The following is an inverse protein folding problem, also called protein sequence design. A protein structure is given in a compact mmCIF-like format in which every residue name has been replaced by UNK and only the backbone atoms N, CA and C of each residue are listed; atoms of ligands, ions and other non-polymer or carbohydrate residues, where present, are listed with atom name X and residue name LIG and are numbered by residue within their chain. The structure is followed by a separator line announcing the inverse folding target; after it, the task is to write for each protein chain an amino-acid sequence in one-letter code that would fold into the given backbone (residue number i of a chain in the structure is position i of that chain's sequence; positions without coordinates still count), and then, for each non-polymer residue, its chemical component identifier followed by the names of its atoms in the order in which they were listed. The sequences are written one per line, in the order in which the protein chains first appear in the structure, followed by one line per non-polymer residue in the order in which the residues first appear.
data_IF_517352531855
#
_entry.id   IF_517352531855
#
_cell.length_a   1.000
_cell.length_b   1.000
_cell.length_c   1.000
_cell.angle_alpha   90.00
_cell.angle_beta   90.00
_cell.angle_gamma   90.00
#
_symmetry.space_group_name_H-M   'P 1'
#
loop_
_entity.id
_entity.type
_entity.pdbx_description
1 polymer ?
#
# COMPACT_ATOMS: atom_id res chain seq x y z
N UNK A 1 -1.94 6.71 -4.90
CA UNK A 1 -1.30 6.81 -5.46
C UNK A 1 -1.57 8.62 -6.18
N UNK A 2 -0.91 9.38 -6.51
CA UNK A 2 -1.13 10.69 -6.69
C UNK A 2 -1.08 11.26 -8.00
N UNK A 3 -2.31 12.19 -8.69
CA UNK A 3 -2.15 12.75 -9.85
C UNK A 3 -2.96 14.23 -10.05
N UNK A 4 -2.80 15.03 -11.07
CA UNK A 4 -2.87 16.41 -11.12
C UNK A 4 -4.04 16.61 -12.05
N UNK A 5 -4.58 15.33 -12.31
CA UNK A 5 -5.70 15.05 -13.39
C UNK A 5 -6.82 13.81 -12.82
N UNK A 6 -7.58 13.56 -13.18
CA UNK A 6 -9.07 12.65 -12.90
C UNK A 6 -8.00 11.83 -13.59
N UNK A 7 -8.36 10.53 -13.16
CA UNK A 7 -8.25 9.19 -13.20
C UNK A 7 -8.39 8.87 -14.90
N UNK A 8 -9.55 9.28 -15.57
CA UNK A 8 -9.79 8.78 -16.81
C UNK A 8 -9.19 9.53 -17.77
N UNK A 9 -8.66 10.63 -17.49
CA UNK A 9 -7.68 11.48 -17.86
C UNK A 9 -6.04 11.07 -18.22
N UNK A 10 -5.83 10.08 -17.21
CA UNK A 10 -4.54 9.92 -16.74
C UNK A 10 -3.98 9.00 -18.77
N UNK A 11 -2.73 9.16 -18.71
CA UNK A 11 -1.97 8.84 -19.55
C UNK A 11 -0.76 8.36 -19.10
N UNK A 12 -0.13 8.55 -18.06
CA UNK A 12 1.35 7.79 -17.85
C UNK A 12 0.70 7.50 -16.27
N UNK A 13 1.75 6.11 -15.67
CA UNK A 13 1.67 6.22 -14.68
C UNK A 13 3.15 6.02 -14.04
N UNK A 14 4.03 6.61 -13.03
CA UNK A 14 5.10 6.48 -12.73
C UNK A 14 4.89 5.21 -11.84
N UNK A 15 5.88 4.02 -11.66
CA UNK A 15 5.90 3.26 -10.12
C UNK A 15 6.92 3.36 -9.73
N UNK A 16 6.58 3.17 -8.54
CA UNK A 16 7.67 3.41 -7.35
C UNK A 16 8.41 2.08 -7.51
N UNK A 17 9.50 2.28 -7.48
CA UNK A 17 10.45 1.51 -7.39
C UNK A 17 11.05 0.67 -5.97
N UNK A 18 10.40 0.97 -5.10
CA UNK A 18 10.30 0.32 -3.46
C UNK A 18 9.40 -0.41 -3.59
N UNK A 19 8.38 -0.73 -4.20
CA UNK A 19 7.05 -1.38 -3.74
C UNK A 19 7.10 -2.15 -5.60
N UNK A 20 6.68 -3.93 -5.09
CA UNK A 20 6.17 -4.50 -5.65
C UNK A 20 4.70 -4.62 -6.14
N UNK A 21 4.27 -4.88 -4.60
CA UNK A 21 2.57 -5.30 -4.42
C UNK A 21 1.80 -3.80 -5.19
N UNK A 22 2.18 -2.64 -4.62
CA UNK A 22 1.37 -1.35 -4.90
C UNK A 22 1.59 -1.22 -6.05
N UNK A 23 2.39 -1.25 -6.96
CA UNK A 23 2.86 -1.25 -8.19
C UNK A 23 1.96 -2.20 -9.30
N UNK A 24 1.89 -3.32 -8.71
CA UNK A 24 1.19 -4.47 -9.20
C UNK A 24 -0.87 -3.78 -9.20
N UNK A 25 -0.93 -3.73 -7.77
CA UNK A 25 -1.64 -3.38 -7.86
C UNK A 25 -2.53 -1.86 -8.35
N UNK A 26 -1.68 -0.97 -8.73
CA UNK A 26 -2.25 0.02 -9.63
C UNK A 26 -1.81 -0.37 -11.26
N UNK A 27 -1.29 -1.26 -11.42
CA UNK A 27 -1.28 -1.91 -13.05
C UNK A 27 -2.81 -2.83 -13.00
N UNK A 28 -3.04 -3.42 -12.30
CA UNK A 28 -4.54 -3.95 -12.67
C UNK A 28 -5.41 -3.34 -12.19
N UNK A 29 -5.50 -2.24 -11.22
CA UNK A 29 -6.87 -1.47 -11.41
C UNK A 29 -6.59 -0.25 -12.81
N UNK A 30 -5.51 0.05 -13.34
CA UNK A 30 -5.86 0.86 -14.33
C UNK A 30 -5.68 -0.20 -15.63
N UNK A 31 -5.86 -1.45 -15.84
CA UNK A 31 -5.97 -2.44 -16.60
C UNK A 31 -7.69 -3.09 -16.65
N UNK A 32 -7.78 -3.41 -15.46
CA UNK A 32 -9.04 -4.03 -15.62
C UNK A 32 -10.03 -3.56 -15.05
N UNK A 33 -10.35 -2.58 -14.21
CA UNK A 33 -11.09 -1.80 -13.41
C UNK A 33 -11.47 -0.20 -13.92
N UNK A 34 -10.22 0.21 -14.09
CA UNK A 34 -10.94 2.03 -14.53
C UNK A 34 -10.66 1.75 -16.21
N UNK A 35 -10.26 0.55 -17.00
CA UNK A 35 -9.52 0.65 -18.08
C UNK A 35 -9.43 2.32 -18.94
N UNK A 36 -8.39 2.37 -18.43
CA UNK A 36 -7.71 3.13 -19.00
C UNK A 36 -6.28 2.80 -19.10
N UNK A 37 -6.41 3.48 -21.18
CA UNK A 37 -5.18 3.28 -21.43
C UNK A 37 -3.89 4.01 -21.03
N UNK A 38 -2.85 3.72 -20.52
CA UNK A 38 -1.49 4.30 -19.97
C UNK A 38 -0.54 3.63 -19.82
N UNK A 39 0.72 4.45 -20.04
CA UNK A 39 1.98 3.37 -20.15
C UNK A 39 2.43 3.81 -18.76
N UNK A 40 3.53 2.63 -18.37
CA UNK A 40 3.87 2.23 -17.15
C UNK A 40 5.49 2.70 -17.22
N UNK A 41 5.80 3.73 -16.30
CA UNK A 41 6.97 4.03 -16.40
C UNK A 41 8.16 3.60 -15.07
N UNK A 42 8.94 2.63 -14.53
CA UNK A 42 9.99 2.40 -13.66
C UNK A 42 10.64 3.65 -13.23
N UNK A 43 10.28 4.09 -11.96
CA UNK A 43 10.93 5.14 -11.70
C UNK A 43 12.34 4.53 -10.80
N UNK A 44 13.46 5.46 -9.79
CA UNK A 44 14.64 5.63 -9.61
C UNK A 44 14.19 6.61 -8.50
N UNK A 45 15.55 6.27 -7.33
CA UNK A 45 15.47 6.70 -5.82
C UNK A 45 15.10 8.53 -6.03
N UNK A 46 14.68 8.97 -5.62
CA UNK A 46 14.18 10.92 -5.60
C UNK A 46 13.00 10.83 -6.26
N UNK A 47 12.18 10.45 -7.14
CA UNK A 47 11.31 10.45 -8.28
C UNK A 47 10.28 11.13 -7.77
N UNK A 48 9.99 10.84 -6.44
CA UNK A 48 9.11 11.71 -5.27
C UNK A 48 8.84 13.21 -5.15
N UNK A 49 10.06 13.73 -5.53
CA UNK A 49 10.60 15.10 -5.64
C UNK A 49 10.26 15.50 -6.93
N UNK A 50 9.99 15.07 -7.94
CA UNK A 50 9.90 15.78 -9.22
C UNK A 50 8.54 15.89 -9.34
N UNK A 51 8.76 16.83 -9.99
CA UNK A 51 6.93 17.51 -10.52
C UNK A 51 6.46 16.38 -11.09
N UNK A 52 4.74 16.02 -11.57
CA UNK A 52 4.56 15.19 -12.16
C UNK A 52 4.27 15.84 -13.59
N UNK A 53 4.69 15.15 -14.73
CA UNK A 53 4.30 15.78 -16.13
C UNK A 53 2.96 15.99 -15.92
N UNK A 54 2.71 16.69 -17.29
CA UNK A 54 1.28 16.64 -17.81
C UNK A 54 -0.31 15.51 -18.18
N UNK A 55 -0.74 15.53 -17.11
CA UNK A 55 -1.86 14.08 -17.44
C UNK A 55 -1.19 12.60 -16.76
N UNK A 56 -0.38 13.03 -15.58
CA UNK A 56 0.33 11.56 -15.43
C UNK A 56 0.27 11.46 -14.00
N UNK A 57 0.60 10.08 -13.25
CA UNK A 57 0.05 9.80 -11.67
C UNK A 57 1.12 9.03 -11.55
N UNK A 58 1.26 9.03 -9.84
CA UNK A 58 2.57 8.32 -9.70
C UNK A 58 2.05 7.54 -8.42
N UNK A 59 2.32 6.24 -7.83
CA UNK A 59 2.42 5.26 -6.91
C UNK A 59 3.39 5.73 -6.37
N UNK A 60 3.27 6.26 -5.04
CA UNK A 60 4.04 6.53 -3.77
C UNK A 60 4.03 5.72 -2.55
N UNK A 61 4.63 5.02 -1.87
CA UNK A 61 4.64 4.00 -0.71
C UNK A 61 5.59 4.76 0.32
N UNK A 62 4.96 3.71 1.30
CA UNK A 62 5.66 4.21 3.21
C UNK A 62 5.13 5.39 3.10
N UNK A 63 6.05 5.68 4.14
CA UNK A 63 6.41 7.07 4.90
C UNK A 63 6.21 8.30 3.95
N UNK A 64 7.00 7.97 2.89
CA UNK A 64 7.46 9.26 2.30
C UNK A 64 5.76 9.69 1.51
N UNK A 65 4.35 9.01 1.56
CA UNK A 65 3.32 9.29 1.50
C UNK A 65 2.54 10.58 2.36
N UNK A 66 3.58 10.85 3.63
CA UNK A 66 3.02 11.38 4.48
C UNK A 66 3.32 12.69 3.69
N UNK A 67 4.73 13.02 3.34
CA UNK A 67 4.98 14.42 2.83
C UNK A 67 4.42 14.87 1.69
N UNK A 68 3.51 13.93 1.16
CA UNK A 68 2.66 14.27 -0.04
C UNK A 68 1.81 15.06 0.07
N UNK A 69 1.06 14.95 0.96
CA UNK A 69 -0.49 15.92 1.13
C UNK A 69 -0.46 17.21 0.87
N UNK A 70 -1.15 17.61 -0.09
CA UNK A 70 -1.53 18.99 -0.16
C UNK A 70 -0.62 19.12 -1.84
N UNK A 71 0.01 18.63 -2.10
CA UNK A 71 1.38 18.38 -3.56
C UNK A 71 0.29 18.27 -4.97
N UNK A 72 -0.47 17.37 -5.19
CA UNK A 72 -1.39 17.19 -6.02
C UNK A 72 -3.20 17.12 -5.57
N UNK A 73 -4.25 17.47 -7.03
CA UNK A 73 -4.91 17.61 -7.01
C UNK A 73 -6.01 16.41 -6.57
N UNK A 74 -5.16 15.47 -6.84
CA UNK A 74 -6.49 13.80 -6.50
C UNK A 74 -5.11 13.15 -6.12
N UNK A 75 -6.10 12.52 -4.98
CA UNK A 75 -5.30 11.19 -3.82
C UNK A 75 -6.15 9.91 -4.56
N UNK A 76 -5.88 8.98 -4.68
CA UNK A 76 -6.48 7.78 -4.93
C UNK A 76 -6.16 6.83 -3.87
N UNK A 77 -6.36 6.15 -2.72
CA UNK A 77 -6.18 4.95 -1.70
C UNK A 77 -6.09 3.79 -2.45
N UNK A 78 -5.00 3.26 -3.17
CA UNK A 78 -5.57 1.59 -4.28
C UNK A 78 -5.99 0.87 -3.05
N UNK A 79 -5.83 0.68 -1.84
CA UNK A 79 -6.63 -0.50 -1.39
C UNK A 79 -8.21 -0.29 -1.34
N UNK A 80 -8.29 1.20 -0.88
CA UNK A 80 -10.18 1.83 -0.80
C UNK A 80 -10.49 1.42 -2.87
N UNK A 81 -9.87 1.72 -3.38
CA UNK A 81 -10.28 1.69 -4.76
C UNK A 81 -10.44 -0.05 -5.48
N UNK A 82 -9.44 -0.81 -4.44
CA UNK A 82 -9.39 -2.17 -4.79
C UNK A 82 -10.93 -2.62 -4.04
N UNK A 83 -11.37 -2.44 -2.90
CA UNK A 83 -12.21 -2.62 -1.89
C UNK A 83 -13.51 -2.07 -2.85
N UNK A 84 -13.49 -1.05 -3.39
CA UNK A 84 -14.71 -0.32 -4.18
C UNK A 84 -15.04 -1.47 -5.64
N UNK A 85 -13.55 -2.10 -6.14
CA UNK A 85 -14.14 -3.00 -7.39
C UNK A 85 -14.38 -4.54 -7.32
N UNK A 86 -13.94 -4.79 -6.52
CA UNK A 86 -13.65 -6.30 -5.85
C UNK A 86 -14.55 -6.41 -4.08
N UNK A 87 -15.34 -5.75 -3.33
CA UNK A 87 -15.86 -6.20 -2.57
C UNK A 87 -14.87 -6.83 -1.28
N UNK A 88 -13.35 -6.84 -1.54
CA UNK A 88 -12.74 -8.12 -0.88
C UNK A 88 -11.71 -6.74 0.04
N UNK A 89 -11.01 -7.36 1.02
CA UNK A 89 -10.04 -6.62 1.93
C UNK A 89 -8.63 -6.85 0.72
N UNK A 90 -7.94 -5.64 0.86
CA UNK A 90 -6.54 -5.88 0.08
C UNK A 90 -5.66 -6.05 1.13
N UNK A 91 -4.46 -6.61 0.60
CA UNK A 91 -3.21 -7.55 1.90
C UNK A 91 -2.08 -7.34 0.63
N UNK A 92 -1.47 -6.20 1.45
CA UNK A 92 -0.45 -5.63 0.95
C UNK A 92 1.21 -6.72 1.35
N UNK A 93 1.07 -7.40 2.66
CA UNK A 93 2.45 -8.01 3.00
C UNK A 93 1.83 -9.37 4.06
N UNK A 94 2.60 -10.40 3.99
CA UNK A 94 2.48 -11.09 4.61
C UNK A 94 3.78 -11.73 5.56
N UNK A 95 3.40 -12.53 6.69
CA UNK A 95 4.78 -13.32 6.93
C UNK A 95 4.52 -15.20 6.43
N UNK A 96 5.59 -15.23 5.25
CA UNK A 96 5.28 -16.40 4.79
C UNK A 96 6.64 -17.21 4.81
N UNK A 97 6.70 -18.78 4.88
CA UNK A 97 7.70 -19.52 4.66
C UNK A 97 7.49 -21.12 3.74
N UNK A 98 8.51 -20.69 3.24
CA UNK A 98 8.43 -21.56 2.11
C UNK A 98 8.74 -23.21 2.53
N UNK A 99 8.70 -23.52 4.17
CA UNK A 99 9.30 -24.56 4.60
C UNK A 99 8.20 -24.80 5.69
N UNK A 100 8.08 -25.93 6.19
CA UNK A 100 7.69 -26.03 7.47
C UNK A 100 8.54 -25.83 8.66
N UNK A 101 8.11 -24.57 9.82
CA UNK A 101 8.45 -24.23 11.17
C UNK A 101 8.53 -25.04 11.90
N UNK A 102 9.29 -24.76 12.97
CA UNK A 102 9.26 -25.79 13.92
C UNK A 102 7.97 -24.87 14.96
N UNK A 103 7.06 -25.53 15.52
CA UNK A 103 5.94 -25.31 16.42
C UNK A 103 6.34 -24.49 17.52
N UNK A 104 7.24 -24.40 18.38
CA UNK A 104 7.81 -23.50 19.04
C UNK A 104 7.78 -22.30 18.81
N UNK A 105 8.95 -22.26 17.14
CA UNK A 105 9.34 -21.12 16.89
C UNK A 105 8.08 -20.29 16.49
N UNK A 106 7.39 -20.82 15.84
CA UNK A 106 5.81 -20.29 15.39
C UNK A 106 4.59 -19.49 16.82
N UNK A 107 4.86 -20.55 17.64
CA UNK A 107 4.17 -19.85 18.79
C UNK A 107 4.98 -19.06 19.31
N UNK A 108 6.03 -18.72 19.58
CA UNK A 108 6.94 -17.26 19.62
C UNK A 108 6.98 -16.03 19.71
N UNK A 109 6.69 -16.53 17.75
CA UNK A 109 7.08 -15.07 16.89
C UNK A 109 5.66 -14.81 17.19
N UNK A 110 4.34 -15.57 17.26
CA UNK A 110 2.98 -15.10 17.12
C UNK A 110 2.97 -13.99 18.45
N UNK A 111 3.59 -15.29 19.47
CA UNK A 111 3.58 -14.01 20.97
C UNK A 111 3.91 -12.62 20.82
N UNK A 112 5.27 -12.55 20.28
CA UNK A 112 6.45 -11.36 19.90
C UNK A 112 5.53 -10.63 19.19
N UNK A 113 4.26 -11.02 18.26
CA UNK A 113 3.82 -9.92 16.83
C UNK A 113 2.41 -9.23 18.08
N UNK A 114 1.81 -10.66 18.95
CA UNK A 114 0.53 -10.30 19.84
C UNK A 114 0.98 -8.72 20.88
N UNK A 115 2.30 -9.12 21.32
CA UNK A 115 2.73 -8.39 22.26
C UNK A 115 3.08 -6.89 21.56
N UNK A 116 3.23 -6.94 20.38
CA UNK A 116 3.45 -5.20 20.02
C UNK A 116 2.19 -4.60 19.65
N UNK A 117 1.26 -5.47 19.07
CA UNK A 117 -0.15 -5.40 18.83
C UNK A 117 -0.97 -4.73 20.48
N UNK A 118 -1.04 -5.83 21.77
CA UNK A 118 -1.35 -5.15 22.90
C UNK A 118 -0.63 -4.13 23.23
N UNK A 119 0.53 -3.82 23.23
CA UNK A 119 1.34 -2.55 23.50
C UNK A 119 1.34 -1.40 22.33
N UNK A 120 0.38 -0.95 21.62
CA UNK A 120 0.59 -0.21 20.29
C UNK A 120 0.43 0.85 21.10
N UNK A 121 -0.10 1.59 21.66
CA UNK A 121 0.09 3.18 21.89
C UNK A 121 1.63 3.39 22.96
N UNK A 122 2.44 2.28 23.40
CA UNK A 122 3.70 2.51 23.49
C UNK A 122 4.83 2.53 22.06
N UNK A 123 4.36 1.72 21.26
CA UNK A 123 4.82 2.06 19.85
C UNK A 123 4.92 3.60 19.32
N UNK A 124 3.66 3.91 19.30
CA UNK A 124 3.48 4.92 18.70
C UNK A 124 3.75 6.37 19.60
N UNK A 125 4.24 6.07 21.05
CA UNK A 125 4.55 7.12 21.74
C UNK A 125 6.28 6.79 21.12
N UNK A 126 7.05 5.42 21.64
CA UNK A 126 7.98 5.96 21.12
C UNK A 126 8.65 6.05 19.49
N UNK A 127 7.55 5.80 18.63
CA UNK A 127 7.76 6.03 17.69
C UNK A 127 7.22 8.01 16.97
N UNK A 128 6.93 8.68 17.81
CA UNK A 128 6.44 9.69 18.11
C UNK A 128 7.35 10.91 18.26
N UNK A 129 8.18 10.17 19.90
CA UNK A 129 9.35 10.59 20.15
C UNK A 129 10.59 10.29 19.57
N UNK A 130 10.91 9.67 18.71
CA UNK A 130 11.89 9.33 17.58
C UNK A 130 11.79 9.76 16.19
N UNK A 131 11.27 10.38 15.56
CA UNK A 131 10.19 10.73 14.22
C UNK A 131 9.34 12.08 14.79
N UNK A 132 9.89 13.17 14.59
CA UNK A 132 9.20 14.36 15.22
C UNK A 132 8.62 14.78 13.64
N UNK A 133 8.89 14.40 12.70
CA UNK A 133 8.87 14.79 11.43
C UNK A 133 7.49 14.61 10.73
N UNK A 134 6.72 13.25 11.90
CA UNK A 134 6.00 12.71 11.70
C UNK A 134 4.60 13.37 12.46
N UNK A 135 4.76 14.82 12.97
CA UNK A 135 3.86 15.66 13.94
C UNK A 135 2.26 15.43 13.49
N UNK A 136 2.14 15.89 12.23
CA UNK A 136 0.82 16.40 11.63
C UNK A 136 0.22 15.10 11.20
N UNK A 137 1.15 13.98 10.89
CA UNK A 137 -0.10 12.56 10.61
C UNK A 137 -0.53 11.55 11.71
N UNK A 138 -1.71 11.44 11.60
CA UNK A 138 -2.36 10.68 12.36
C UNK A 138 -2.10 9.31 12.77
N UNK A 139 -0.77 8.99 13.47
CA UNK A 139 -0.20 7.57 13.54
C UNK A 139 -1.34 7.05 14.11
N UNK A 140 -1.86 7.62 15.16
CA UNK A 140 -2.75 6.71 16.30
C UNK A 140 -4.30 6.00 15.42
N UNK A 141 -4.63 6.91 13.99
CA UNK A 141 -5.55 6.39 13.50
C UNK A 141 -4.72 5.27 12.15
N UNK A 142 -4.01 5.48 11.91
CA UNK A 142 -3.21 4.69 10.69
C UNK A 142 -2.63 3.13 11.62
N UNK A 143 -2.30 2.96 12.91
CA UNK A 143 -2.17 2.08 13.66
C UNK A 143 -3.02 1.20 14.30
N UNK A 144 -4.49 1.86 14.57
CA UNK A 144 -5.88 1.27 15.08
C UNK A 144 -6.45 1.14 14.27
N UNK A 145 -6.91 1.90 13.32
CA UNK A 145 -7.65 1.94 12.14
C UNK A 145 -7.77 1.62 10.55
N UNK A 146 -6.93 2.04 10.23
CA UNK A 146 -6.14 1.34 8.78
C UNK A 146 -5.36 0.69 8.41
N UNK A 147 -4.76 -0.16 9.59
CA UNK A 147 -3.78 -1.43 9.54
C UNK A 147 -4.89 -2.84 9.75
N UNK A 148 -5.38 -3.72 9.48
CA UNK A 148 -5.82 -4.80 9.91
C UNK A 148 -4.91 -6.16 9.49
N UNK A 149 -4.10 -6.19 10.98
CA UNK A 149 -2.61 -6.72 10.79
C UNK A 149 -3.71 -8.94 11.02
N UNK A 150 -4.55 -9.15 11.30
CA UNK A 150 -4.76 -10.37 11.08
C UNK A 150 -5.47 -11.40 9.79
N UNK A 151 -4.74 -12.17 9.13
CA UNK A 151 -5.10 -12.50 8.16
C UNK A 151 -6.24 -13.82 8.21
N UNK A 152 -7.49 -13.38 8.03
CA UNK A 152 -8.77 -13.64 7.73
C UNK A 152 -9.47 -14.42 6.29
N UNK A 153 -10.13 -14.95 6.57
CA UNK A 153 -10.72 -15.76 4.97
C UNK A 153 -11.03 -15.06 3.85
N UNK A 154 -11.57 -13.84 4.47
CA UNK A 154 -12.00 -12.81 3.67
C UNK A 154 -10.34 -11.97 2.89
N UNK A 155 -9.38 -11.55 3.78
CA UNK A 155 -8.21 -11.49 3.09
C UNK A 155 -7.46 -11.99 2.53
N UNK A 156 -7.76 -13.60 2.56
CA UNK A 156 -7.40 -14.84 2.06
C UNK A 156 -7.80 -14.38 0.27
N UNK A 157 -9.42 -14.69 0.20
CA UNK A 157 -9.66 -14.30 -1.06
C UNK A 157 -9.83 -13.38 -1.69
N UNK A 158 -9.48 -12.05 -0.92
CA UNK A 158 -8.62 -11.29 -1.68
C UNK A 158 -7.41 -11.28 -2.32
N UNK A 159 -6.30 -11.93 -1.29
CA UNK A 159 -5.17 -11.80 -1.98
C UNK A 159 -4.88 -12.97 -2.99
N UNK A 160 -5.90 -13.89 -2.60
CA UNK A 160 -6.18 -15.02 -4.06
C UNK A 160 -6.56 -13.94 -5.55
N UNK A 161 -7.52 -13.49 -5.36
CA UNK A 161 -8.18 -12.75 -6.86
C UNK A 161 -7.00 -11.81 -6.94
N UNK A 162 -6.48 -11.03 -5.97
CA UNK A 162 -5.13 -10.05 -6.61
C UNK A 162 -4.39 -11.17 -7.18
N UNK A 163 -3.66 -12.58 -6.99
CA UNK A 163 -2.37 -13.14 -7.23
C UNK A 163 -3.31 -13.39 -8.75
N UNK A 164 -3.87 -14.12 -9.02
CA UNK A 164 -4.78 -14.57 -10.68
C UNK A 164 -5.19 -13.15 -11.23
N UNK A 165 -5.46 -12.19 -10.78
CA UNK A 165 -5.49 -10.96 -11.70
C UNK A 165 -3.84 -10.59 -11.97
N UNK A 166 -2.85 -10.32 -10.89
CA UNK A 166 -1.37 -10.29 -11.38
C UNK A 166 -0.92 -10.95 -12.62
N UNK A 167 -1.37 -12.73 -12.40
CA UNK A 167 -0.62 -13.57 -14.01
C UNK A 167 -0.92 -13.02 -14.96
N UNK A 168 -2.11 -12.63 -14.85
CA UNK A 168 -2.34 -12.10 -16.45
C UNK A 168 -2.16 -10.82 -17.08
N UNK A 169 -1.40 -9.78 -16.58
CA UNK A 169 -0.85 -8.53 -16.55
C UNK A 169 0.56 -8.82 -16.52
N UNK A 170 1.86 -9.91 -15.80
CA UNK A 170 2.54 -9.98 -16.01
C UNK A 170 3.00 -10.69 -17.29
#
# INVERSE_FOLDING_TARGET
MVSNVPIKEINTIYLDYQSRTSVLLAQILAKKFWKINVEFFKTKHGFENKVLEQNSAAVIIGDRTFYINNKYKFKYDLAEEWIKHTNLPFVFACWISNKNLDKQFVNNFNKSLQFGLENIQSVINNFKQNHKEFCDFNIDEYFHKNISYNLDKEKLKGMELFLDLAKQIE
#
